data_IF_804914068257
#
_entry.id   IF_804914068257
#
_cell.length_a   1.000
_cell.length_b   1.000
_cell.length_c   1.000
_cell.angle_alpha   90.00
_cell.angle_beta   90.00
_cell.angle_gamma   90.00
#
_symmetry.space_group_name_H-M   'P 1'
#
loop_
_entity.id
_entity.type
_entity.pdbx_description
1 polymer ?
#
# COMPACT_ATOMS: atom_id res chain seq x y z
N UNK A 1 -8.74 20.50 59.36
CA UNK A 1 -9.96 20.78 58.41
C UNK A 1 -9.44 21.37 57.32
N UNK A 2 -8.98 20.09 56.09
CA UNK A 2 -8.33 20.64 54.97
C UNK A 2 -9.23 20.82 53.64
N UNK A 3 -9.20 22.36 53.59
CA UNK A 3 -9.82 22.69 52.25
C UNK A 3 -9.40 21.97 50.67
N UNK A 4 -10.26 20.93 50.27
CA UNK A 4 -9.67 20.77 49.27
C UNK A 4 -10.79 21.51 48.21
N UNK A 5 -8.87 22.09 47.49
CA UNK A 5 -9.14 22.84 46.27
C UNK A 5 -9.83 21.94 44.53
N UNK A 6 -10.88 22.83 44.77
CA UNK A 6 -11.58 22.01 43.14
C UNK A 6 -11.17 23.24 42.70
N UNK A 7 -10.31 22.48 41.50
CA UNK A 7 -10.03 23.73 39.98
C UNK A 7 -11.83 23.87 39.33
N UNK A 8 -12.58 22.86 38.88
CA UNK A 8 -13.65 22.83 38.83
C UNK A 8 -14.72 24.11 39.69
N UNK A 9 -15.04 24.08 40.81
CA UNK A 9 -14.90 25.23 41.70
C UNK A 9 -14.62 26.46 41.61
N UNK A 10 -13.81 26.63 41.51
CA UNK A 10 -12.57 27.78 41.54
C UNK A 10 -12.64 28.43 39.95
N UNK A 11 -12.92 27.55 39.23
CA UNK A 11 -13.21 28.32 37.61
C UNK A 11 -15.09 28.75 37.50
N UNK A 12 -15.57 28.01 38.04
CA UNK A 12 -16.95 28.04 38.20
C UNK A 12 -17.35 29.39 39.33
N UNK A 13 -16.20 30.07 39.94
CA UNK A 13 -16.44 31.21 40.38
C UNK A 13 -15.57 32.54 40.12
N UNK A 14 -14.85 32.11 39.59
CA UNK A 14 -13.64 33.16 38.49
C UNK A 14 -14.56 33.65 37.34
N UNK A 15 -15.44 32.49 36.33
CA UNK A 15 -15.59 32.58 34.90
C UNK A 15 -17.40 32.87 35.27
N UNK A 16 -17.86 32.04 36.29
CA UNK A 16 -19.67 31.52 36.23
C UNK A 16 -19.77 30.13 35.42
N UNK A 17 -20.78 29.92 36.07
CA UNK A 17 -21.31 29.02 34.96
C UNK A 17 -21.54 28.68 33.60
N UNK A 18 -20.96 27.96 33.00
CA UNK A 18 -21.32 27.70 31.90
C UNK A 18 -22.47 27.88 31.37
N UNK A 19 -23.04 28.86 30.41
CA UNK A 19 -24.32 29.39 30.00
C UNK A 19 -25.20 27.95 30.11
N UNK A 20 -26.17 28.06 29.84
CA UNK A 20 -26.91 27.20 28.67
C UNK A 20 -27.18 27.13 27.19
N UNK A 21 -26.63 28.38 26.97
CA UNK A 21 -26.29 28.59 25.33
C UNK A 21 -25.04 28.13 24.66
N UNK A 22 -23.95 28.47 26.28
CA UNK A 22 -22.17 27.35 25.33
C UNK A 22 -22.83 25.88 25.87
N UNK A 23 -23.34 25.94 26.34
CA UNK A 23 -23.18 24.14 26.45
C UNK A 23 -24.07 24.00 25.65
N UNK A 24 -25.11 24.62 25.18
CA UNK A 24 -25.85 23.96 23.82
C UNK A 24 -24.92 24.41 22.55
N UNK A 25 -24.26 25.36 22.61
CA UNK A 25 -23.49 25.36 21.22
C UNK A 25 -22.04 24.26 21.07
N UNK A 26 -21.84 23.93 22.34
CA UNK A 26 -20.74 22.54 22.07
C UNK A 26 -21.47 21.56 21.84
N UNK A 27 -22.75 21.08 22.71
CA UNK A 27 -23.42 19.78 22.06
C UNK A 27 -23.81 20.15 20.60
N UNK A 28 -24.20 21.19 19.98
CA UNK A 28 -24.02 21.32 18.39
C UNK A 28 -23.12 21.06 17.83
N UNK A 29 -22.00 21.43 18.40
CA UNK A 29 -20.09 21.11 17.89
C UNK A 29 -19.81 19.79 18.16
N UNK A 30 -20.57 19.17 18.96
CA UNK A 30 -20.45 17.73 19.24
C UNK A 30 -20.91 16.61 18.36
N UNK A 31 -22.23 17.12 17.57
CA UNK A 31 -23.22 16.24 17.37
C UNK A 31 -22.71 16.55 15.69
N UNK A 32 -22.25 17.79 15.10
CA UNK A 32 -21.72 18.07 13.80
C UNK A 32 -20.60 17.12 13.70
N UNK A 33 -19.71 16.59 14.54
CA UNK A 33 -18.15 16.29 14.51
C UNK A 33 -18.32 14.92 13.97
N UNK A 34 -19.76 14.15 15.19
CA UNK A 34 -19.91 13.12 15.13
C UNK A 34 -20.72 12.87 13.72
N UNK A 35 -21.33 13.77 13.48
CA UNK A 35 -21.67 13.78 11.89
C UNK A 35 -20.73 13.24 10.51
N UNK A 36 -20.03 14.25 10.81
CA UNK A 36 -18.59 14.29 9.70
C UNK A 36 -17.77 13.12 9.66
N UNK A 37 -17.51 12.64 11.21
CA UNK A 37 -17.06 11.57 11.30
C UNK A 37 -17.83 10.30 10.93
N UNK A 38 -19.10 10.15 11.14
CA UNK A 38 -19.59 8.91 10.56
C UNK A 38 -19.52 9.32 8.98
N UNK A 39 -19.36 9.70 8.69
CA UNK A 39 -19.83 10.28 6.70
C UNK A 39 -18.09 9.94 6.62
N UNK A 40 -17.18 10.21 6.91
CA UNK A 40 -15.53 9.79 6.94
C UNK A 40 -15.25 8.79 7.03
N UNK A 41 -15.60 8.02 7.46
CA UNK A 41 -15.84 6.20 8.45
C UNK A 41 -16.55 5.80 6.90
N UNK A 42 -17.51 6.23 6.42
CA UNK A 42 -18.13 5.37 5.42
C UNK A 42 -17.31 5.84 4.36
N UNK A 43 -17.06 6.78 3.75
CA UNK A 43 -16.28 7.02 2.85
C UNK A 43 -14.97 6.05 2.33
N UNK A 44 -13.85 6.06 3.77
CA UNK A 44 -12.99 5.84 3.68
C UNK A 44 -13.42 3.87 3.86
N UNK A 45 -14.31 3.32 4.14
CA UNK A 45 -14.83 2.11 4.04
C UNK A 45 -15.27 1.54 2.70
N UNK A 46 -15.60 2.34 2.02
CA UNK A 46 -16.10 2.32 0.38
C UNK A 46 -14.35 2.44 -0.50
N UNK A 47 -14.02 3.67 -0.15
CA UNK A 47 -12.60 3.53 -0.95
C UNK A 47 -11.82 2.10 -0.32
N UNK A 48 -11.70 1.83 0.74
CA UNK A 48 -10.63 0.62 0.87
C UNK A 48 -11.45 -1.11 0.23
N UNK A 49 -12.76 -0.98 0.28
CA UNK A 49 -13.73 -1.92 -0.33
C UNK A 49 -13.15 -1.99 -2.11
N UNK A 50 -13.07 -0.75 -2.65
CA UNK A 50 -12.67 -0.77 -4.17
C UNK A 50 -11.28 -0.46 -4.21
N UNK A 51 -10.04 -0.74 -3.15
CA UNK A 51 -8.97 -0.60 -3.40
C UNK A 51 -8.64 -2.53 -2.99
N UNK A 52 -9.53 -2.77 -2.42
CA UNK A 52 -9.13 -4.49 -2.22
C UNK A 52 -9.72 -5.05 -3.40
N UNK A 53 -10.27 -4.67 -4.07
CA UNK A 53 -11.36 -5.51 -5.25
C UNK A 53 -10.58 -4.76 -6.64
N UNK A 54 -9.71 -4.11 -6.73
CA UNK A 54 -8.55 -4.20 -7.41
C UNK A 54 -6.92 -4.82 -7.55
N UNK A 55 -7.13 -4.71 -5.73
CA UNK A 55 -5.62 -5.22 -5.70
C UNK A 55 -6.35 -7.14 -5.62
N UNK A 56 -7.41 -7.45 -5.76
CA UNK A 56 -7.53 -8.75 -5.96
C UNK A 56 -7.49 -9.04 -7.50
N UNK A 57 -7.85 -8.39 -8.00
CA UNK A 57 -7.80 -8.63 -9.90
C UNK A 57 -6.58 -9.22 -10.08
N UNK A 58 -5.17 -7.83 -10.00
CA UNK A 58 -3.76 -7.61 -9.71
C UNK A 58 -3.57 -9.36 -9.18
N UNK A 59 -3.36 -9.48 -7.96
CA UNK A 59 -3.16 -10.92 -7.33
C UNK A 59 -3.48 -11.65 -8.87
N UNK A 60 -4.88 -12.28 -8.67
CA UNK A 60 -5.67 -13.08 -9.69
C UNK A 60 -4.65 -12.99 -11.53
N UNK A 61 -4.46 -11.79 -11.81
CA UNK A 61 -3.72 -12.19 -13.25
C UNK A 61 -2.30 -12.03 -12.73
N UNK A 62 -1.69 -12.23 -11.79
CA UNK A 62 -0.19 -12.53 -11.38
C UNK A 62 -0.31 -13.50 -11.38
N UNK A 63 -0.96 -14.07 -10.65
CA UNK A 63 -1.68 -15.93 -10.35
C UNK A 63 -1.64 -16.53 -11.70
N UNK A 64 -1.93 -16.22 -12.77
CA UNK A 64 -2.35 -16.47 -13.97
C UNK A 64 -1.56 -16.65 -15.09
N UNK A 65 -0.41 -15.27 -14.69
CA UNK A 65 0.75 -14.91 -15.75
C UNK A 65 2.12 -15.40 -14.98
N UNK A 66 2.20 -15.60 -14.19
CA UNK A 66 3.77 -15.72 -12.83
C UNK A 66 4.74 -17.13 -14.12
N UNK A 67 4.07 -18.20 -14.40
CA UNK A 67 3.96 -19.66 -14.62
C UNK A 67 4.26 -19.65 -15.93
N UNK A 68 3.48 -19.03 -16.81
CA UNK A 68 4.00 -18.43 -17.96
C UNK A 68 5.32 -17.26 -18.29
N UNK A 69 5.38 -17.17 -17.59
CA UNK A 69 6.26 -15.73 -18.15
C UNK A 69 7.51 -16.08 -17.60
N UNK A 70 7.76 -16.63 -16.71
CA UNK A 70 8.95 -17.56 -16.08
C UNK A 70 9.31 -18.56 -17.05
N UNK A 71 8.36 -19.51 -17.61
CA UNK A 71 8.73 -20.45 -18.49
C UNK A 71 8.93 -20.12 -19.90
N UNK A 72 8.85 -18.56 -20.49
CA UNK A 72 9.15 -17.61 -21.50
C UNK A 72 10.38 -17.38 -21.29
N UNK A 73 10.74 -16.66 -20.51
CA UNK A 73 11.65 -15.75 -19.79
C UNK A 73 13.14 -17.12 -19.81
N UNK A 74 12.90 -18.57 -19.17
CA UNK A 74 13.76 -19.67 -19.05
C UNK A 74 13.95 -20.18 -20.63
N UNK A 75 12.97 -20.43 -21.33
CA UNK A 75 12.87 -20.65 -22.89
C UNK A 75 14.28 -19.49 -23.90
N UNK A 76 14.08 -18.02 -23.53
CA UNK A 76 14.73 -17.45 -24.34
C UNK A 76 16.10 -17.56 -23.62
N UNK A 77 16.16 -17.74 -22.34
CA UNK A 77 17.63 -17.77 -21.63
C UNK A 77 18.01 -19.40 -22.45
N UNK A 78 17.18 -20.25 -22.43
CA UNK A 78 17.80 -21.81 -23.21
C UNK A 78 18.31 -21.53 -24.83
N UNK A 79 17.50 -20.66 -25.40
CA UNK A 79 18.04 -20.49 -26.69
C UNK A 79 18.95 -19.59 -26.62
N UNK A 80 19.42 -18.83 -25.92
CA UNK A 80 20.72 -17.95 -26.04
C UNK A 80 21.56 -18.68 -25.54
N UNK A 81 21.66 -19.42 -24.81
CA UNK A 81 22.54 -20.08 -24.45
C UNK A 81 23.08 -21.31 -25.53
N UNK A 82 22.42 -22.10 -26.37
CA UNK A 82 22.66 -22.43 -27.43
C UNK A 82 23.09 -21.99 -28.36
N UNK A 83 22.83 -20.53 -28.61
CA UNK A 83 23.56 -19.94 -29.58
C UNK A 83 24.41 -19.07 -29.16
N UNK A 84 25.03 -19.02 -28.21
CA UNK A 84 26.40 -19.11 -27.59
C UNK A 84 27.14 -20.28 -27.96
N UNK A 85 26.97 -21.01 -27.51
CA UNK A 85 27.71 -22.58 -27.50
C UNK A 85 27.82 -22.93 -28.63
N UNK A 86 26.81 -22.69 -29.88
CA UNK A 86 27.00 -22.87 -31.51
C UNK A 86 27.90 -22.00 -31.94
N UNK A 87 28.05 -20.56 -31.74
CA UNK A 87 29.16 -19.77 -31.65
C UNK A 87 30.60 -20.16 -31.15
N UNK A 88 30.76 -20.54 -30.13
CA UNK A 88 31.70 -20.74 -29.71
C UNK A 88 32.63 -22.35 -30.35
N UNK A 89 31.87 -23.32 -30.57
CA UNK A 89 32.36 -24.32 -31.23
C UNK A 89 32.31 -24.10 -32.80
N UNK A 90 31.88 -22.73 -33.36
CA UNK A 90 32.32 -22.58 -34.38
C UNK A 90 33.78 -22.06 -34.64
N UNK A 91 33.67 -21.13 -33.65
CA UNK A 91 35.34 -20.35 -33.28
C UNK A 91 36.30 -21.43 -33.23
N UNK A 92 36.30 -22.28 -32.15
CA UNK A 92 37.26 -23.53 -31.94
C UNK A 92 37.11 -24.80 -33.44
N UNK A 93 36.13 -24.40 -34.27
CA UNK A 93 36.95 -25.31 -35.25
C UNK A 93 37.68 -24.47 -36.11
N UNK A 94 37.22 -22.93 -36.62
CA UNK A 94 37.74 -22.35 -37.24
C UNK A 94 39.26 -22.39 -36.75
N UNK A 95 39.83 -21.93 -35.26
CA UNK A 95 41.02 -22.21 -34.83
C UNK A 95 41.71 -23.15 -35.33
N UNK A 96 41.22 -24.82 -35.07
CA UNK A 96 41.54 -25.83 -35.65
C UNK A 96 42.04 -25.94 -37.18
N UNK A 97 41.12 -25.25 -37.83
CA UNK A 97 41.39 -25.14 -38.80
C UNK A 97 42.99 -24.42 -39.69
N UNK A 98 42.72 -23.28 -39.24
CA UNK A 98 43.90 -22.46 -39.08
C UNK A 98 45.11 -23.39 -38.52
N UNK A 99 44.94 -24.01 -37.76
CA UNK A 99 46.45 -24.69 -36.75
C UNK A 99 46.65 -25.95 -38.25
N UNK A 100 45.44 -26.34 -38.98
CA UNK A 100 46.04 -27.83 -39.72
C UNK A 100 46.48 -27.07 -41.21
N UNK A 101 45.99 -25.95 -41.31
CA UNK A 101 46.85 -24.93 -42.50
C UNK A 101 48.30 -24.63 -42.84
N UNK A 102 48.60 -24.44 -41.22
CA UNK A 102 50.25 -24.59 -40.85
C UNK A 102 51.01 -25.53 -40.86
#
# INVERSE_FOLDING_TARGET
MVRTFSFKGMTNKLFGQETPEQREAKLSLLEEQIVQGEETVTEKTVECEEYVKGAWVDMQRFKEQKDRDLREALIGYAIMQISMCKKGIQVWTNAKECFHKM
#
